data_IF_264776431912
#
_entry.id   IF_264776431912
#
_cell.length_a   1.000
_cell.length_b   1.000
_cell.length_c   1.000
_cell.angle_alpha   90.00
_cell.angle_beta   90.00
_cell.angle_gamma   90.00
#
_symmetry.space_group_name_H-M   'P 1'
#
loop_
_entity.id
_entity.type
_entity.pdbx_description
1 polymer ?
#
# COMPACT_ATOMS: atom_id res chain seq x y z
N UNK A 1 -7.61 5.94 50.93
CA UNK A 1 -6.38 5.44 50.85
C UNK A 1 -6.88 4.34 49.77
N UNK A 2 -6.90 4.83 48.48
CA UNK A 2 -7.00 3.61 46.99
C UNK A 2 -5.84 3.58 46.94
N UNK A 3 -5.38 1.95 47.32
CA UNK A 3 -3.80 1.26 46.86
C UNK A 3 -3.17 1.77 45.43
N UNK A 4 -2.26 2.20 45.65
CA UNK A 4 -1.46 2.71 44.23
C UNK A 4 -1.31 1.38 43.11
N UNK A 5 -1.37 0.19 43.94
CA UNK A 5 -1.40 -1.09 43.34
C UNK A 5 -2.19 -1.62 42.67
N UNK A 6 -3.64 -1.16 42.76
CA UNK A 6 -4.79 -0.98 41.67
C UNK A 6 -4.57 -0.46 40.45
N UNK A 7 -4.00 0.96 40.59
CA UNK A 7 -4.01 1.27 39.22
C UNK A 7 -2.70 1.25 38.35
N UNK A 8 -1.69 0.18 39.02
CA UNK A 8 -0.75 -0.36 38.22
C UNK A 8 -1.33 -1.58 37.78
N UNK A 9 -2.50 -2.16 37.57
CA UNK A 9 -2.99 -3.38 37.50
C UNK A 9 -4.42 -2.53 36.18
N UNK A 10 -5.23 -2.01 36.33
CA UNK A 10 -5.80 -1.30 35.45
C UNK A 10 -4.64 -0.54 34.18
N UNK A 11 -3.68 -0.13 34.36
CA UNK A 11 -2.70 0.16 33.13
C UNK A 11 -2.58 -0.98 32.74
N UNK A 12 -2.33 -1.88 33.28
CA UNK A 12 -1.58 -3.11 32.67
C UNK A 12 -2.75 -4.06 31.75
N UNK A 13 -3.66 -3.73 32.12
CA UNK A 13 -4.69 -4.12 31.49
C UNK A 13 -5.59 -3.60 30.27
N UNK A 14 -5.39 -2.14 30.57
CA UNK A 14 -5.56 -1.09 29.52
C UNK A 14 -4.64 -1.44 27.79
N UNK A 15 -3.23 -1.50 28.59
CA UNK A 15 -2.08 -2.34 27.63
C UNK A 15 -2.33 -3.37 27.24
N UNK A 16 -2.53 -4.22 27.63
CA UNK A 16 -2.98 -5.67 27.28
C UNK A 16 -3.86 -5.61 26.26
N UNK A 17 -4.86 -4.86 26.40
CA UNK A 17 -5.85 -5.39 25.82
C UNK A 17 -6.17 -4.16 24.60
N UNK A 18 -4.98 -2.66 24.43
CA UNK A 18 -4.75 -2.38 23.06
C UNK A 18 -3.58 -3.11 22.34
N UNK A 19 -3.20 -3.34 22.81
CA UNK A 19 -2.17 -4.56 22.19
C UNK A 19 -2.93 -5.69 21.67
N UNK A 20 -4.02 -6.42 21.72
CA UNK A 20 -4.59 -7.40 21.46
C UNK A 20 -5.65 -6.87 20.39
N UNK A 21 -6.23 -5.71 20.33
CA UNK A 21 -6.98 -4.78 19.38
C UNK A 21 -6.48 -4.81 18.15
N UNK A 22 -4.75 -4.67 18.16
CA UNK A 22 -3.72 -4.42 16.48
C UNK A 22 -3.32 -5.32 15.68
N UNK A 23 -4.59 -6.95 15.91
CA UNK A 23 -3.70 -8.26 15.53
C UNK A 23 -4.06 -8.58 13.77
N UNK A 24 -4.81 -6.98 13.52
CA UNK A 24 -5.66 -7.04 11.94
C UNK A 24 -5.24 -6.36 10.96
N UNK A 25 -3.69 -6.03 10.63
CA UNK A 25 -2.85 -5.28 9.77
C UNK A 25 -1.78 -5.86 9.60
N UNK A 26 -2.02 -7.06 8.84
CA UNK A 26 -1.28 -7.72 7.61
C UNK A 26 -2.38 -8.55 5.93
N UNK A 27 -2.44 -7.11 5.61
CA UNK A 27 -3.73 -7.65 4.49
C UNK A 27 -2.61 -8.87 3.19
N UNK A 28 -1.86 -9.12 3.10
CA UNK A 28 -0.72 -9.56 2.39
C UNK A 28 -1.04 -11.21 2.17
N UNK A 29 -2.05 -11.69 2.62
CA UNK A 29 -2.22 -13.19 2.19
C UNK A 29 -2.82 -13.59 1.27
N UNK A 30 -3.19 -12.78 0.31
CA UNK A 30 -3.92 -13.12 -0.69
C UNK A 30 -2.87 -13.27 -2.09
N UNK A 31 -3.78 -13.69 -3.09
CA UNK A 31 -3.39 -14.04 -4.52
C UNK A 31 -3.08 -12.05 -4.79
N UNK A 32 -1.47 -11.94 -5.03
CA UNK A 32 -1.74 -10.61 -6.03
C UNK A 32 -0.99 -10.54 -7.52
N UNK A 33 -1.53 -9.16 -7.97
CA UNK A 33 -1.07 -9.18 -9.22
C UNK A 33 -0.21 -7.87 -9.21
N UNK A 34 1.30 -8.19 -9.63
CA UNK A 34 2.15 -6.88 -10.30
C UNK A 34 1.83 -6.52 -11.64
N UNK A 35 1.28 -5.10 -11.30
CA UNK A 35 0.98 -4.38 -12.64
C UNK A 35 2.47 -3.49 -12.73
N UNK A 36 2.83 -3.56 -14.34
CA UNK A 36 3.94 -2.73 -14.47
C UNK A 36 4.10 -2.22 -15.46
N UNK A 37 4.62 -1.07 -16.22
CA UNK A 37 4.76 -0.26 -17.48
C UNK A 37 5.59 -0.06 -17.09
N UNK A 38 6.01 1.12 -18.43
CA UNK A 38 6.86 2.26 -18.92
C UNK A 38 6.33 3.71 -18.70
N UNK A 39 7.02 4.53 -17.37
CA UNK A 39 6.82 5.31 -18.14
C UNK A 39 7.45 6.58 -18.66
N UNK A 40 6.78 7.88 -19.11
CA UNK A 40 7.54 8.05 -20.01
C UNK A 40 6.86 9.80 -19.93
N UNK A 41 8.14 10.74 -20.13
CA UNK A 41 7.99 12.18 -20.29
C UNK A 41 6.79 12.66 -21.53
N UNK A 42 6.39 13.37 -21.11
CA UNK A 42 5.55 14.53 -22.55
C UNK A 42 6.85 14.52 -24.21
N UNK A 43 8.32 14.39 -24.19
CA UNK A 43 8.76 14.42 -25.47
C UNK A 43 8.80 12.72 -25.90
N UNK A 44 7.94 12.09 -25.20
CA UNK A 44 7.92 10.53 -25.31
C UNK A 44 9.34 9.54 -24.53
N UNK A 45 10.43 10.14 -24.30
CA UNK A 45 11.61 9.57 -23.33
C UNK A 45 11.42 8.72 -22.40
N UNK A 46 11.59 7.96 -22.29
CA UNK A 46 11.76 7.53 -20.54
C UNK A 46 11.72 8.11 -19.18
N UNK A 47 10.91 8.13 -18.62
CA UNK A 47 11.32 8.76 -16.82
C UNK A 47 11.97 7.84 -16.42
N UNK A 48 13.43 8.77 -16.46
CA UNK A 48 14.71 8.02 -15.58
C UNK A 48 14.43 8.80 -13.85
N UNK A 49 13.46 9.34 -13.34
CA UNK A 49 13.06 10.00 -12.47
C UNK A 49 12.50 8.98 -11.10
N UNK A 50 13.46 9.42 -10.02
CA UNK A 50 12.74 8.41 -8.76
C UNK A 50 11.72 9.36 -7.62
N UNK A 51 11.01 9.01 -7.05
CA UNK A 51 9.88 9.98 -6.09
C UNK A 51 11.28 10.93 -5.52
N UNK A 52 10.75 12.26 -5.03
CA UNK A 52 9.36 12.65 -5.57
C UNK A 52 9.14 13.34 -7.13
N UNK A 53 10.05 13.39 -8.07
CA UNK A 53 10.39 14.13 -8.95
C UNK A 53 9.15 12.81 -10.53
N UNK A 54 8.93 12.10 -10.21
CA UNK A 54 8.34 11.22 -10.74
C UNK A 54 6.75 10.18 -9.73
N UNK A 55 5.64 10.44 -9.81
CA UNK A 55 4.82 9.90 -8.98
C UNK A 55 3.76 9.09 -9.93
N UNK A 56 2.76 8.63 -9.53
CA UNK A 56 1.59 8.26 -10.39
C UNK A 56 0.36 8.15 -9.29
N UNK A 57 -0.49 7.43 -9.63
CA UNK A 57 -1.83 7.15 -8.82
C UNK A 57 -2.55 6.38 -9.30
N UNK A 58 -2.55 4.95 -8.65
CA UNK A 58 -3.40 4.06 -9.72
C UNK A 58 -4.88 3.81 -9.14
N UNK A 59 -5.64 3.37 -10.08
CA UNK A 59 -6.81 3.06 -9.65
C UNK A 59 -7.34 1.90 -10.43
N UNK A 60 -8.42 1.00 -9.36
CA UNK A 60 -9.07 0.03 -9.75
C UNK A 60 -10.53 0.59 -10.62
N UNK A 61 -10.92 0.05 -12.04
CA UNK A 61 -12.16 0.26 -12.53
C UNK A 61 -12.52 1.57 -12.86
N UNK A 62 -11.77 2.40 -12.64
CA UNK A 62 -11.54 4.29 -12.65
C UNK A 62 -12.31 4.47 -11.63
N UNK A 63 -12.21 4.11 -10.64
CA UNK A 63 -12.69 4.57 -9.09
C UNK A 63 -11.82 5.01 -8.59
N UNK A 64 -11.81 6.76 -7.92
CA UNK A 64 -11.34 7.14 -7.18
C UNK A 64 -11.50 7.25 -5.93
N UNK A 65 -12.11 6.55 -5.57
CA UNK A 65 -12.85 6.00 -3.48
C UNK A 65 -11.29 5.08 -3.04
N UNK A 66 -10.73 4.28 -3.61
CA UNK A 66 -9.75 4.08 -3.36
C UNK A 66 -8.16 3.59 -4.43
N UNK A 67 -7.10 4.34 -3.96
CA UNK A 67 -5.85 4.39 -4.73
C UNK A 67 -5.07 4.02 -4.16
N UNK A 68 -3.86 3.42 -4.54
CA UNK A 68 -2.16 3.33 -4.84
C UNK A 68 -1.91 4.45 -5.41
N UNK A 69 -0.49 4.54 -4.54
CA UNK A 69 0.43 5.64 -4.68
C UNK A 69 1.63 5.13 -5.13
N UNK A 70 2.66 5.85 -5.76
CA UNK A 70 3.95 5.24 -5.65
C UNK A 70 4.87 4.63 -4.26
N UNK A 71 4.61 4.77 -2.91
CA UNK A 71 4.65 4.42 -2.03
C UNK A 71 3.73 3.24 -1.40
N UNK A 72 3.12 2.67 -2.49
CA UNK A 72 2.30 1.89 -1.61
C UNK A 72 2.97 0.33 -1.69
N UNK A 73 2.54 0.02 -0.40
CA UNK A 73 3.33 -1.68 0.14
C UNK A 73 4.02 -2.52 -1.09
N UNK A 74 4.72 -2.80 -1.37
CA UNK A 74 5.26 -3.91 -2.12
C UNK A 74 4.83 -5.21 -1.50
N UNK A 75 4.90 -6.27 -1.77
CA UNK A 75 4.58 -7.68 -1.31
C UNK A 75 5.79 -8.69 -0.96
N UNK A 76 6.88 -8.00 -2.43
CA UNK A 76 8.07 -8.92 -2.52
C UNK A 76 8.85 -7.66 -1.83
N UNK A 77 10.17 -8.43 -1.68
CA UNK A 77 11.55 -7.83 -1.67
C UNK A 77 12.39 -7.53 -2.71
N UNK A 78 11.48 -6.80 -4.04
CA UNK A 78 11.09 -5.93 -5.35
C UNK A 78 12.03 -4.61 -5.33
N UNK A 79 12.10 -4.15 -6.66
CA UNK A 79 12.87 -2.99 -6.71
C UNK A 79 11.21 -1.71 -6.39
N UNK A 80 11.65 -0.67 -5.80
CA UNK A 80 10.81 0.35 -5.31
C UNK A 80 9.82 0.36 -6.61
N UNK A 81 8.31 0.97 -6.56
CA UNK A 81 7.41 1.11 -7.66
C UNK A 81 7.44 2.20 -8.72
N UNK A 82 8.55 2.79 -8.46
CA UNK A 82 9.14 3.46 -9.38
C UNK A 82 11.35 3.74 -9.00
N UNK A 83 11.96 2.95 -9.70
CA UNK A 83 13.64 2.95 -9.78
C UNK A 83 14.46 3.64 -10.35
N UNK A 84 13.60 4.87 -10.87
CA UNK A 84 14.54 5.33 -11.67
C UNK A 84 14.93 4.35 -13.34
N UNK A 85 14.39 3.78 -13.79
CA UNK A 85 14.65 2.77 -14.64
C UNK A 85 13.72 3.13 -15.80
N UNK A 86 13.02 4.24 -16.05
CA UNK A 86 11.85 4.49 -17.12
C UNK A 86 10.47 3.39 -17.27
N UNK A 87 10.91 2.46 -15.73
CA UNK A 87 9.03 1.93 -15.43
C UNK A 87 8.65 2.07 -13.90
N UNK A 88 7.12 2.05 -14.16
CA UNK A 88 7.18 1.69 -12.70
C UNK A 88 6.09 0.62 -12.39
N UNK A 89 5.39 0.43 -11.22
CA UNK A 89 4.47 -0.83 -10.78
C UNK A 89 4.16 -0.72 -10.06
N UNK A 90 3.49 -1.62 -9.53
CA UNK A 90 2.66 -1.40 -8.13
C UNK A 90 1.86 -2.74 -8.23
N UNK A 91 1.55 -3.18 -6.76
CA UNK A 91 1.09 -4.47 -5.78
C UNK A 91 -0.38 -4.37 -6.24
N UNK A 92 -1.37 -5.07 -7.23
CA UNK A 92 -2.76 -4.61 -7.16
C UNK A 92 -3.22 -5.58 -6.13
N UNK A 93 -2.46 -6.15 -5.50
CA UNK A 93 -3.22 -7.10 -4.29
C UNK A 93 -3.28 -5.72 -3.21
N UNK A 94 -2.96 -4.78 -3.05
CA UNK A 94 -3.36 -3.92 -1.86
C UNK A 94 -4.53 -3.00 -2.23
N UNK A 95 -5.24 -3.40 -3.11
CA UNK A 95 -6.97 -3.50 -3.68
C UNK A 95 -7.60 -4.39 -2.69
N UNK A 96 -7.96 -4.46 -1.50
CA UNK A 96 -8.39 -5.53 -0.72
C UNK A 96 -10.26 -5.79 -0.43
N UNK A 97 -10.63 -4.17 -0.88
CA UNK A 97 -11.84 -4.76 -0.39
C UNK A 97 -12.97 -3.72 -1.37
N UNK A 98 -13.47 -4.19 -2.44
CA UNK A 98 -13.50 -5.65 -2.87
C UNK A 98 -11.66 -6.17 -3.51
N UNK A 99 -11.58 -7.07 -3.25
CA UNK A 99 -10.62 -7.83 -3.55
C UNK A 99 -10.74 -8.40 -5.15
N UNK A 100 -9.47 -7.99 -6.01
CA UNK A 100 -9.30 -8.06 -7.08
C UNK A 100 -10.22 -9.44 -8.01
N UNK A 101 -10.90 -9.08 -8.81
CA UNK A 101 -11.34 -10.02 -9.71
C UNK A 101 -11.25 -10.68 -11.76
N UNK A 102 -11.43 -11.05 -12.33
CA UNK A 102 -10.93 -11.36 -13.74
C UNK A 102 -12.15 -10.55 -13.89
N UNK A 103 -11.88 -9.60 -15.34
CA UNK A 103 -12.50 -8.17 -15.61
C UNK A 103 -11.88 -7.18 -15.26
N UNK A 104 -11.45 -6.88 -13.92
CA UNK A 104 -11.26 -5.11 -13.20
C UNK A 104 -9.80 -5.02 -14.36
N UNK A 105 -9.78 -3.63 -14.83
CA UNK A 105 -8.91 -2.85 -15.12
C UNK A 105 -8.56 -1.65 -14.48
N UNK A 106 -6.62 -1.91 -15.24
CA UNK A 106 -6.02 -0.31 -13.86
C UNK A 106 -6.32 0.46 -14.93
N UNK A 107 -6.17 1.63 -14.27
CA UNK A 107 -5.73 2.85 -14.91
C UNK A 107 -4.81 3.51 -13.46
N UNK A 108 -3.93 4.07 -14.35
CA UNK A 108 -2.82 4.89 -14.21
C UNK A 108 -2.64 6.85 -14.70
N UNK A 109 -2.56 7.42 -14.01
CA UNK A 109 -2.33 8.93 -13.46
C UNK A 109 -0.88 9.33 -13.44
#
# INVERSE_FOLDING_TARGET
>A
MFSKKHNHLLIIFYVVFLCILSTTAFSQTGTSVYYKNFAHHNDGELCMHTPPEATFTAYLNRDQSQILLENAPRWDNGEPNIAGNGTFGVELGNFNNPPLVVGDSVFVR
#
